data_IF_824707530476
#
_entry.id   IF_824707530476
#
_cell.length_a   1.000
_cell.length_b   1.000
_cell.length_c   1.000
_cell.angle_alpha   90.00
_cell.angle_beta   90.00
_cell.angle_gamma   90.00
#
_symmetry.space_group_name_H-M   'P 1'
#
loop_
_entity.id
_entity.type
_entity.pdbx_description
1 polymer ?
#
# COMPACT_ATOMS: atom_id res chain seq x y z
N UNK A 1 11.23 5.06 -27.25
CA UNK A 1 10.76 4.67 -26.18
C UNK A 1 9.78 5.43 -25.24
N UNK A 2 8.67 5.90 -25.66
CA UNK A 2 8.31 6.61 -24.56
C UNK A 2 8.55 6.22 -23.39
N UNK A 3 9.16 6.94 -22.39
CA UNK A 3 9.44 7.34 -21.15
C UNK A 3 8.31 6.99 -19.55
N UNK A 4 8.04 5.81 -18.95
CA UNK A 4 7.19 5.76 -17.94
C UNK A 4 7.27 7.00 -17.45
N UNK A 5 6.12 7.64 -16.99
CA UNK A 5 5.99 8.95 -16.25
C UNK A 5 6.36 8.97 -14.47
N UNK A 6 5.59 7.50 -14.14
CA UNK A 6 6.04 7.47 -13.09
C UNK A 6 7.36 7.48 -12.54
N UNK A 7 8.27 6.52 -13.25
CA UNK A 7 9.48 6.33 -13.12
C UNK A 7 10.67 7.38 -13.22
N UNK A 8 10.05 8.90 -14.12
CA UNK A 8 10.27 9.98 -14.28
C UNK A 8 10.28 10.43 -13.31
N UNK A 9 8.78 10.71 -12.83
CA UNK A 9 8.40 11.64 -11.41
C UNK A 9 9.27 11.00 -10.12
N UNK A 10 9.49 9.78 -9.78
CA UNK A 10 10.13 9.09 -8.69
C UNK A 10 11.12 9.28 -9.03
N UNK A 11 12.35 8.89 -9.44
CA UNK A 11 13.40 8.46 -10.14
C UNK A 11 13.67 7.42 -10.20
N UNK A 12 13.25 6.42 -10.61
CA UNK A 12 13.41 5.12 -9.69
C UNK A 12 13.09 4.29 -11.14
N UNK A 13 13.66 3.19 -11.07
CA UNK A 13 14.06 1.96 -12.53
C UNK A 13 13.16 1.40 -13.14
N UNK A 14 12.40 1.00 -12.34
CA UNK A 14 10.91 0.49 -12.53
C UNK A 14 9.84 0.78 -11.40
N UNK A 15 8.66 1.15 -12.48
CA UNK A 15 7.22 1.51 -11.50
C UNK A 15 6.59 0.25 -10.96
N UNK A 16 7.17 0.27 -9.55
CA UNK A 16 6.96 -0.99 -8.85
C UNK A 16 7.10 -0.36 -7.57
N UNK A 17 5.95 -0.11 -6.91
CA UNK A 17 5.96 1.10 -5.52
C UNK A 17 5.25 -0.46 -4.53
N UNK A 18 6.69 -0.30 -3.15
CA UNK A 18 5.74 -0.69 -2.33
C UNK A 18 5.05 -0.44 -1.16
N UNK A 19 3.48 -0.61 -1.02
CA UNK A 19 2.70 -0.06 -0.35
C UNK A 19 3.23 -0.22 1.23
N UNK A 20 2.79 1.14 1.79
CA UNK A 20 3.06 1.38 3.33
C UNK A 20 1.85 0.37 3.71
N UNK A 21 2.73 -0.01 5.17
CA UNK A 21 2.09 -1.24 5.76
C UNK A 21 2.16 -1.17 7.43
N UNK A 22 1.43 -0.26 7.96
CA UNK A 22 1.20 0.05 9.52
C UNK A 22 2.15 -0.76 10.05
N UNK A 23 3.55 -0.66 11.09
CA UNK A 23 4.74 -1.63 12.03
C UNK A 23 5.12 -2.48 10.81
N UNK A 24 4.87 -2.76 9.85
CA UNK A 24 5.52 -3.81 8.89
C UNK A 24 6.40 -3.22 7.93
N UNK A 25 6.40 -2.24 7.90
CA UNK A 25 7.17 -1.30 6.38
C UNK A 25 8.19 -0.75 6.75
N UNK A 26 9.19 -0.78 7.69
CA UNK A 26 10.40 -0.43 8.17
C UNK A 26 11.37 0.15 7.33
N UNK A 27 12.39 0.91 7.84
CA UNK A 27 13.47 1.30 6.76
C UNK A 27 14.17 0.06 6.19
N UNK A 28 14.89 -0.88 6.59
CA UNK A 28 14.89 -1.84 5.96
C UNK A 28 14.56 -2.54 4.55
N UNK A 29 12.98 -2.52 5.07
CA UNK A 29 11.89 -2.92 3.72
C UNK A 29 12.35 -1.66 2.88
N UNK A 30 11.92 -0.87 2.82
CA UNK A 30 11.86 0.18 1.92
C UNK A 30 12.85 0.52 1.19
N UNK A 31 14.25 0.64 2.06
CA UNK A 31 15.67 0.57 1.56
C UNK A 31 15.99 -0.74 0.62
N UNK A 32 15.32 -1.96 0.50
CA UNK A 32 15.50 -3.26 0.15
C UNK A 32 14.45 -2.90 -1.21
N UNK A 33 13.74 -2.74 -1.33
CA UNK A 33 12.48 -2.00 -2.61
C UNK A 33 13.33 -0.99 -3.77
N UNK A 34 13.65 0.23 -2.74
CA UNK A 34 14.60 1.38 -3.37
C UNK A 34 15.74 0.94 -4.06
N UNK A 35 16.55 0.14 -3.46
CA UNK A 35 18.09 -0.14 -4.51
C UNK A 35 17.62 -1.55 -5.06
N UNK A 36 16.39 -2.32 -4.84
CA UNK A 36 15.78 -2.87 -6.21
C UNK A 36 15.32 -2.50 -7.42
N UNK A 37 15.12 -0.80 -7.40
CA UNK A 37 15.00 0.10 -8.41
C UNK A 37 13.40 0.41 -8.52
N UNK A 38 12.68 -0.35 -7.76
CA UNK A 38 11.25 0.66 -7.28
C UNK A 38 11.25 1.29 -6.03
N UNK A 39 10.09 1.46 -5.44
CA UNK A 39 9.82 2.93 -4.22
C UNK A 39 9.46 2.15 -3.54
N UNK A 40 10.67 1.85 -2.00
CA UNK A 40 9.48 1.41 -1.07
C UNK A 40 9.49 2.49 -0.14
N UNK A 41 8.14 2.99 0.36
CA UNK A 41 7.90 3.38 1.13
C UNK A 41 7.16 2.90 3.00
N UNK A 42 8.21 4.04 3.81
CA UNK A 42 8.11 3.39 5.20
C UNK A 42 6.68 4.07 5.48
N UNK A 43 5.85 3.03 6.44
CA UNK A 43 5.07 2.97 7.23
C UNK A 43 4.89 3.74 8.40
N UNK A 44 3.32 3.91 8.48
CA UNK A 44 3.16 4.42 9.93
C UNK A 44 3.25 3.20 10.90
N UNK A 45 4.49 4.35 12.22
CA UNK A 45 4.62 3.27 13.22
C UNK A 45 5.78 2.36 13.00
N UNK A 46 6.47 2.72 11.72
CA UNK A 46 8.02 1.77 11.02
C UNK A 46 8.47 1.94 12.40
N UNK A 47 9.46 0.41 12.67
CA UNK A 47 9.98 0.33 13.57
C UNK A 47 9.64 0.58 14.94
N UNK A 48 8.56 0.75 15.43
CA UNK A 48 8.38 0.73 17.11
C UNK A 48 7.78 -0.70 17.02
N UNK A 49 8.20 -0.88 18.81
CA UNK A 49 7.49 -2.11 19.51
C UNK A 49 6.32 -1.81 20.07
N UNK A 50 6.09 -0.71 20.74
CA UNK A 50 4.90 -0.23 21.49
C UNK A 50 3.91 0.66 20.42
N UNK A 51 2.67 0.74 21.13
CA UNK A 51 1.92 2.62 20.94
C UNK A 51 2.10 3.17 21.37
N UNK A 52 2.53 4.31 20.99
CA UNK A 52 2.55 6.02 21.71
C UNK A 52 1.61 6.75 21.33
N UNK A 53 0.82 7.48 22.12
CA UNK A 53 -0.03 8.58 22.45
C UNK A 53 0.92 9.98 22.15
N UNK A 54 1.72 9.92 22.42
CA UNK A 54 2.67 11.40 22.36
C UNK A 54 3.14 11.34 20.91
N UNK A 55 2.71 12.86 20.62
CA UNK A 55 3.00 13.06 19.07
C UNK A 55 4.29 13.53 18.75
N UNK A 56 5.10 14.01 19.79
CA UNK A 56 6.45 13.84 20.13
C UNK A 56 7.31 13.25 19.41
N UNK A 57 6.99 11.77 20.37
CA UNK A 57 7.26 10.98 20.16
C UNK A 57 7.38 9.93 19.13
N UNK A 58 5.95 10.20 18.48
CA UNK A 58 5.66 9.48 16.95
C UNK A 58 6.46 10.36 15.97
N UNK A 59 6.66 11.40 16.05
CA UNK A 59 7.96 12.56 15.27
C UNK A 59 9.22 11.49 15.27
N UNK A 60 9.37 11.98 16.27
CA UNK A 60 10.98 10.90 16.61
C UNK A 60 11.16 9.73 16.19
N UNK A 61 10.08 8.84 16.45
CA UNK A 61 10.26 7.49 16.08
C UNK A 61 10.11 7.61 14.25
N UNK A 62 9.61 8.38 13.30
CA UNK A 62 9.85 8.56 11.96
C UNK A 62 10.86 9.25 11.96
N UNK A 63 11.66 10.22 12.71
CA UNK A 63 12.78 10.59 12.30
C UNK A 63 13.83 9.51 12.32
N UNK A 64 14.07 8.94 13.04
CA UNK A 64 14.78 7.68 13.18
C UNK A 64 14.43 6.41 12.07
N UNK A 65 13.62 6.51 11.51
CA UNK A 65 13.77 5.41 10.72
C UNK A 65 13.74 6.32 9.26
N UNK A 66 13.67 7.52 9.07
CA UNK A 66 14.02 8.17 7.94
C UNK A 66 15.39 7.95 7.91
N UNK A 67 16.38 8.11 8.22
CA UNK A 67 17.58 8.05 9.47
C UNK A 67 17.88 7.26 8.68
N UNK A 68 17.44 6.20 9.15
CA UNK A 68 17.96 4.75 9.03
C UNK A 68 17.80 4.22 7.44
N UNK A 69 17.07 4.69 7.05
CA UNK A 69 16.74 4.33 5.73
C UNK A 69 17.38 5.22 4.76
N UNK A 70 18.11 6.54 4.95
CA UNK A 70 19.30 7.04 4.33
C UNK A 70 20.12 6.22 4.44
N UNK A 71 20.46 5.56 5.66
CA UNK A 71 21.77 4.94 6.13
C UNK A 71 22.08 3.26 4.78
N UNK A 72 20.99 3.12 3.99
CA UNK A 72 20.66 2.04 3.46
C UNK A 72 20.83 1.79 2.46
N UNK A 73 20.24 3.12 1.94
CA UNK A 73 20.29 3.37 0.41
C UNK A 73 20.30 4.81 -0.08
N UNK A 74 20.86 5.00 -1.29
CA UNK A 74 21.21 6.09 -1.68
C UNK A 74 19.72 7.25 -2.49
N UNK A 75 19.14 5.72 -3.22
CA UNK A 75 18.02 5.36 -4.00
C UNK A 75 16.59 6.19 -3.34
N UNK A 76 16.06 7.07 -4.13
CA UNK A 76 14.66 7.70 -3.81
C UNK A 76 13.88 6.71 -3.09
N UNK A 77 13.32 7.06 -1.91
CA UNK A 77 11.92 6.15 -1.10
C UNK A 77 10.99 7.08 -0.59
N UNK A 78 9.99 6.52 -0.57
CA UNK A 78 8.69 7.21 0.73
C UNK A 78 8.57 7.35 1.91
N UNK A 79 7.63 8.29 2.51
CA UNK A 79 7.36 8.10 3.88
C UNK A 79 5.49 8.56 3.55
N UNK A 80 4.54 7.05 4.81
CA UNK A 80 3.57 7.30 4.49
C UNK A 80 2.78 8.93 5.45
N UNK A 81 2.07 9.71 4.71
CA UNK A 81 1.03 10.09 5.62
C UNK A 81 -0.53 10.15 5.83
N UNK A 82 -1.07 9.93 6.75
CA UNK A 82 -2.16 9.58 6.96
C UNK A 82 -3.21 10.95 6.99
N UNK A 83 -3.70 11.17 6.57
CA UNK A 83 -4.67 12.47 5.66
C UNK A 83 -6.32 12.38 6.17
N UNK A 84 -6.71 11.80 7.17
CA UNK A 84 -8.10 11.23 7.38
C UNK A 84 -8.31 12.66 8.63
N UNK A 85 -10.00 13.27 8.05
CA UNK A 85 -10.36 14.73 9.39
C UNK A 85 -10.16 13.86 10.60
N UNK A 86 -10.31 14.74 11.57
CA UNK A 86 -10.85 14.20 12.83
C UNK A 86 -9.15 14.51 13.51
N UNK A 87 -8.95 14.06 14.86
CA UNK A 87 -7.89 14.45 15.85
C UNK A 87 -6.46 13.54 15.43
N UNK A 88 -7.14 12.54 14.75
CA UNK A 88 -5.52 12.15 13.90
C UNK A 88 -4.47 13.20 13.56
N UNK A 89 -4.94 14.68 12.92
CA UNK A 89 -4.44 15.15 12.45
C UNK A 89 -2.91 15.93 13.16
N UNK A 90 -3.01 16.05 14.28
CA UNK A 90 -1.85 16.70 15.32
C UNK A 90 -0.51 15.60 15.19
N UNK A 91 -1.12 13.93 14.69
CA UNK A 91 0.22 12.82 14.28
C UNK A 91 0.89 13.00 13.17
N UNK A 92 -0.24 13.33 11.81
CA UNK A 92 0.33 14.15 10.95
C UNK A 92 0.76 15.10 10.41
N UNK A 93 0.46 16.23 11.31
CA UNK A 93 1.55 17.49 11.21
C UNK A 93 2.52 17.21 11.86
N UNK A 94 2.88 16.79 12.80
CA UNK A 94 4.37 16.47 13.72
C UNK A 94 4.80 15.29 12.31
N UNK A 95 4.31 14.46 11.34
CA UNK A 95 4.88 13.64 11.02
C UNK A 95 5.46 14.67 9.14
N UNK A 96 4.48 15.30 9.19
CA UNK A 96 5.10 16.48 7.87
C UNK A 96 5.79 17.07 8.34
N UNK A 97 5.81 17.81 9.66
CA UNK A 97 7.36 18.54 9.93
C UNK A 97 8.78 18.15 9.81
N UNK A 98 8.70 16.75 10.73
CA UNK A 98 9.90 15.98 10.38
C UNK A 98 9.93 15.36 8.81
N UNK A 99 9.18 15.25 8.12
CA UNK A 99 9.51 14.84 6.70
C UNK A 99 10.09 16.28 6.04
N UNK A 100 9.89 17.00 6.53
CA UNK A 100 10.24 18.63 5.41
C UNK A 100 11.45 18.59 6.12
N UNK A 101 11.85 18.62 7.51
CA UNK A 101 13.42 18.69 8.11
C UNK A 101 14.10 17.62 7.88
N UNK A 102 13.65 16.70 7.53
CA UNK A 102 14.34 15.10 6.82
C UNK A 102 15.03 15.34 5.43
N UNK A 103 13.83 16.24 4.29
CA UNK A 103 14.11 16.44 3.17
C UNK A 103 13.60 15.29 2.36
N UNK A 104 12.52 14.61 2.83
CA UNK A 104 12.02 13.29 2.16
C UNK A 104 11.77 13.46 0.72
N UNK A 105 11.86 12.56 -0.57
CA UNK A 105 11.88 13.05 -1.51
C UNK A 105 10.50 12.60 -1.82
N UNK A 106 9.60 12.10 -1.77
CA UNK A 106 8.18 11.58 -1.73
C UNK A 106 7.59 11.15 -0.60
N UNK A 107 6.40 11.50 -0.72
CA UNK A 107 5.29 11.71 0.13
C UNK A 107 4.55 10.36 -0.84
N UNK A 108 3.58 9.51 0.06
CA UNK A 108 2.21 9.09 -0.10
C UNK A 108 1.20 9.34 0.82
N UNK A 109 0.39 10.36 0.54
CA UNK A 109 -0.95 10.62 1.40
C UNK A 109 -1.88 9.73 1.06
N UNK A 110 -2.43 8.95 2.38
CA UNK A 110 -3.80 8.08 2.31
C UNK A 110 -5.12 8.77 3.04
N UNK A 111 -5.98 8.92 2.84
CA UNK A 111 -6.98 9.40 3.28
C UNK A 111 -8.22 10.20 2.79
N UNK A 112 -8.81 10.90 2.85
CA UNK A 112 -9.88 11.80 2.74
C UNK A 112 -9.89 13.26 2.36
N UNK A 113 -8.42 13.24 2.79
CA UNK A 113 -7.93 15.06 2.79
C UNK A 113 -6.43 15.19 2.01
N UNK A 114 -6.88 15.42 0.87
CA UNK A 114 -5.68 15.35 0.13
C UNK A 114 -4.40 16.86 -0.08
N UNK A 115 -5.74 18.21 0.22
CA UNK A 115 -5.28 19.20 0.00
C UNK A 115 -4.53 20.11 1.47
N UNK A 116 -4.87 19.43 2.51
CA UNK A 116 -4.26 19.54 3.90
C UNK A 116 -3.13 19.39 4.05
N UNK A 117 -2.54 19.03 3.00
CA UNK A 117 -0.94 18.73 3.35
C UNK A 117 -0.10 18.87 1.68
N UNK A 118 -1.11 19.01 0.60
CA UNK A 118 -0.49 19.26 -0.87
C UNK A 118 0.58 19.97 -0.85
N UNK A 119 -0.15 21.73 -0.18
CA UNK A 119 0.40 22.71 -0.81
C UNK A 119 1.93 23.07 -0.35
N UNK A 120 2.38 22.54 1.09
CA UNK A 120 3.56 22.66 2.00
C UNK A 120 4.00 21.77 1.44
N UNK A 121 4.01 20.46 0.83
CA UNK A 121 5.10 19.91 0.75
C UNK A 121 5.33 20.07 -0.88
N UNK A 122 4.75 20.17 -1.59
CA UNK A 122 4.99 21.03 -3.29
C UNK A 122 5.74 21.78 -3.04
N UNK A 123 5.58 22.65 -1.59
CA UNK A 123 6.15 24.09 -1.96
C UNK A 123 7.86 23.40 -1.59
N UNK A 124 8.37 22.41 -1.13
CA UNK A 124 9.35 21.85 -0.70
C UNK A 124 10.05 21.14 -1.24
N UNK A 125 9.19 21.16 -2.62
CA UNK A 125 9.68 20.01 -4.25
C UNK A 125 9.24 18.60 -4.10
N UNK A 126 8.57 17.88 -2.51
CA UNK A 126 8.14 16.69 -2.39
C UNK A 126 7.63 16.59 -3.63
N UNK A 127 7.27 15.12 -3.95
CA UNK A 127 6.59 14.32 -4.87
C UNK A 127 5.67 13.75 -4.26
N UNK A 128 4.29 13.97 -4.55
CA UNK A 128 2.99 13.76 -3.88
C UNK A 128 1.75 12.32 -4.36
N UNK A 129 1.86 11.30 -4.00
CA UNK A 129 1.01 10.12 -4.19
C UNK A 129 0.12 10.50 -3.41
N UNK A 130 -0.95 9.97 -4.17
CA UNK A 130 -2.55 9.55 -3.13
C UNK A 130 -3.08 8.48 -3.26
N UNK A 131 -3.68 7.56 -2.04
CA UNK A 131 -4.50 6.75 -1.87
C UNK A 131 -5.34 7.26 -1.30
N UNK A 132 -7.32 8.03 -2.00
CA UNK A 132 -7.89 7.62 -1.01
C UNK A 132 -8.69 7.08 -0.17
N UNK A 133 -8.98 7.32 0.94
CA UNK A 133 -10.07 6.20 1.64
C UNK A 133 -10.83 7.29 2.15
N UNK A 134 -12.26 6.76 3.00
CA UNK A 134 -12.60 5.51 2.31
C UNK A 134 -13.19 5.33 1.38
N UNK A 135 -13.25 5.82 0.28
CA UNK A 135 -13.65 5.88 -1.08
C UNK A 135 -12.71 6.17 -2.36
N UNK A 136 -12.97 5.22 -3.18
CA UNK A 136 -11.54 5.18 -3.97
C UNK A 136 -12.11 5.13 -5.53
N UNK A 137 -12.68 6.10 -6.06
CA UNK A 137 -13.72 6.49 -7.35
C UNK A 137 -13.12 7.33 -7.95
N UNK A 138 -13.66 7.74 -9.01
CA UNK A 138 -13.29 8.96 -9.97
C UNK A 138 -13.50 10.28 -9.40
N UNK A 139 -14.50 10.20 -8.60
CA UNK A 139 -14.62 12.11 -7.72
C UNK A 139 -13.59 12.22 -7.30
N UNK A 140 -13.12 10.90 -6.42
CA UNK A 140 -11.84 11.36 -4.97
C UNK A 140 -10.17 10.85 -6.23
N UNK A 141 -10.41 10.70 -7.44
CA UNK A 141 -8.97 10.88 -8.39
C UNK A 141 -9.04 12.12 -8.59
N UNK A 142 -10.31 12.86 -9.45
CA UNK A 142 -10.44 14.22 -9.77
C UNK A 142 -9.59 15.46 -8.62
N UNK A 143 -10.66 14.82 -7.59
CA UNK A 143 -10.17 15.96 -6.44
C UNK A 143 -8.98 15.78 -6.21
N UNK A 144 -8.08 14.84 -5.81
CA UNK A 144 -6.72 14.69 -5.83
C UNK A 144 -5.81 15.29 -7.12
N UNK A 145 -5.92 15.66 -8.53
CA UNK A 145 -5.51 15.90 -8.68
C UNK A 145 -5.79 17.45 -8.93
N UNK A 146 -7.24 17.96 -8.00
CA UNK A 146 -7.29 19.30 -8.06
C UNK A 146 -6.43 19.48 -7.33
N UNK A 147 -6.23 19.25 -5.90
CA UNK A 147 -5.52 19.42 -4.51
C UNK A 147 -4.14 19.43 -5.53
N UNK A 148 -3.85 19.00 -6.50
CA UNK A 148 -1.79 19.17 -6.80
C UNK A 148 -1.10 17.57 -6.81
N UNK A 149 -2.03 16.91 -6.19
CA UNK A 149 -1.17 15.76 -6.29
C UNK A 149 -0.73 15.19 -7.93
N UNK A 150 0.92 14.72 -7.20
CA UNK A 150 1.39 14.47 -9.13
C UNK A 150 1.16 12.77 -8.70
N UNK A 151 0.68 11.77 -8.60
CA UNK A 151 0.07 10.61 -8.90
C UNK A 151 -1.06 9.82 -8.05
N UNK A 152 -2.02 9.31 -8.52
CA UNK A 152 -3.18 9.00 -7.92
C UNK A 152 -2.58 7.84 -8.13
N UNK A 153 -2.93 6.80 -6.75
CA UNK A 153 -2.82 5.54 -6.60
C UNK A 153 -4.47 5.19 -6.50
N UNK A 154 -4.80 4.04 -7.34
CA UNK A 154 -6.19 3.33 -7.61
C UNK A 154 -5.89 1.97 -7.10
N UNK A 155 -6.63 1.75 -5.80
CA UNK A 155 -6.54 0.30 -5.27
C UNK A 155 -7.78 -0.07 -5.51
N UNK A 156 -8.26 -1.06 -6.02
CA UNK A 156 -9.46 -1.42 -6.51
C UNK A 156 -10.21 -2.56 -5.10
N UNK A 157 -11.06 -3.14 -5.01
CA UNK A 157 -11.78 -4.31 -3.90
C UNK A 157 -10.67 -5.24 -3.42
N UNK A 158 -10.00 -5.69 -4.41
CA UNK A 158 -8.94 -6.81 -4.08
C UNK A 158 -7.89 -6.87 -2.79
N UNK A 159 -7.48 -5.18 -3.00
CA UNK A 159 -6.64 -4.74 -1.69
C UNK A 159 -6.99 -5.85 -0.41
N UNK A 160 -5.68 -5.67 0.41
CA UNK A 160 -5.67 -6.14 1.37
C UNK A 160 -5.69 -4.59 2.74
N UNK A 161 -5.97 -5.01 3.99
CA UNK A 161 -6.30 -4.14 4.86
C UNK A 161 -7.45 -3.11 4.24
N UNK A 162 -7.67 -1.87 4.71
CA UNK A 162 -8.80 -1.27 4.29
C UNK A 162 -8.85 -0.82 2.91
N UNK A 163 -10.17 -1.02 2.26
CA UNK A 163 -10.62 -0.82 0.94
C UNK A 163 -11.42 -0.16 1.04
N UNK A 164 -12.05 0.55 -0.46
CA UNK A 164 -12.75 1.03 -1.16
C UNK A 164 -14.38 1.14 -0.58
N UNK A 165 -15.29 1.84 -0.05
CA UNK A 165 -16.71 1.46 0.40
C UNK A 165 -17.10 1.15 -0.84
N UNK A 166 -16.84 1.35 -1.91
CA UNK A 166 -17.44 1.49 -3.43
C UNK A 166 -17.54 -0.17 -3.69
N UNK A 167 -16.50 -0.62 -3.23
CA UNK A 167 -16.17 -2.23 -3.53
C UNK A 167 -16.04 -2.28 -4.98
N UNK A 168 -15.64 -1.19 -5.93
CA UNK A 168 -14.80 -1.37 -7.30
C UNK A 168 -13.87 -2.30 -7.52
N UNK A 169 -14.19 -3.47 -8.24
CA UNK A 169 -12.43 -4.45 -8.49
C UNK A 169 -11.93 -3.25 -9.40
N UNK A 170 -10.55 -3.73 -9.11
CA UNK A 170 -9.40 -3.01 -9.81
C UNK A 170 -9.42 -3.50 -11.29
N UNK A 171 -9.83 -4.48 -11.88
CA UNK A 171 -10.25 -4.53 -13.15
C UNK A 171 -11.25 -3.18 -13.80
N UNK A 172 -12.27 -3.09 -13.56
CA UNK A 172 -13.16 -1.82 -14.37
C UNK A 172 -13.18 -0.16 -13.09
N UNK A 173 -11.89 -0.16 -12.44
CA UNK A 173 -11.88 0.78 -11.68
C UNK A 173 -10.68 1.55 -12.45
N UNK A 174 -9.12 0.78 -12.46
CA UNK A 174 -8.44 1.35 -13.27
C UNK A 174 -9.32 2.38 -14.22
N UNK A 175 -8.90 1.78 -15.47
CA UNK A 175 -9.74 2.43 -17.02
C UNK A 175 -10.58 3.54 -16.88
N UNK A 176 -11.29 3.32 -15.63
CA UNK A 176 -12.14 4.54 -15.60
C UNK A 176 -11.86 6.13 -14.42
N UNK A 177 -10.79 5.31 -13.53
CA UNK A 177 -9.76 6.39 -13.17
C UNK A 177 -8.85 7.22 -14.48
N UNK A 178 -8.49 6.73 -15.19
CA UNK A 178 -7.27 6.88 -16.31
C UNK A 178 -7.93 7.29 -17.13
N UNK A 179 -9.22 6.86 -17.58
CA UNK A 179 -10.06 8.13 -18.77
C UNK A 179 -10.11 9.66 -17.76
N UNK A 180 -10.56 9.60 -16.32
CA UNK A 180 -11.20 10.64 -15.90
C UNK A 180 -10.07 11.46 -15.33
N UNK A 181 -8.73 11.25 -15.79
CA UNK A 181 -7.87 12.43 -14.53
C UNK A 181 -6.57 12.49 -15.63
N UNK A 182 -5.29 13.78 -15.60
CA UNK A 182 -4.36 13.54 -16.51
C UNK A 182 -3.10 13.10 -15.70
N UNK A 183 -2.86 13.05 -14.41
CA UNK A 183 -1.97 12.37 -13.53
C UNK A 183 -1.71 11.26 -13.81
N UNK A 184 -0.59 10.23 -13.38
CA UNK A 184 -0.28 9.02 -13.81
C UNK A 184 -1.30 8.82 -12.39
N UNK A 185 -1.60 7.22 -13.40
CA UNK A 185 -2.17 6.13 -12.01
C UNK A 185 -1.31 4.95 -11.85
N UNK A 186 -1.39 5.04 -10.44
CA UNK A 186 -0.74 3.75 -9.86
C UNK A 186 -2.02 2.72 -9.68
N UNK A 187 -1.43 1.67 -10.28
CA UNK A 187 -2.56 0.14 -9.78
C UNK A 187 -2.23 -0.64 -8.71
N UNK A 188 -3.24 -0.61 -7.87
CA UNK A 188 -2.97 -1.27 -6.59
C UNK A 188 -4.37 -2.67 -6.54
N UNK A 189 -4.05 -3.34 -5.30
CA UNK A 189 -5.06 -4.98 -5.36
C UNK A 189 -5.29 -5.86 -6.15
N UNK A 190 -5.12 -6.77 -5.62
CA UNK A 190 -4.99 -8.07 -6.26
C UNK A 190 -3.55 -8.46 -7.05
N UNK A 191 -2.97 -7.30 -6.93
CA UNK A 191 -1.28 -7.62 -8.02
C UNK A 191 -0.30 -8.01 -7.56
N UNK A 192 0.12 -9.14 -7.64
CA UNK A 192 1.03 -9.72 -6.85
C UNK A 192 2.11 -10.30 -8.01
N UNK A 193 2.41 -9.98 -9.17
CA UNK A 193 3.38 -10.47 -9.86
C UNK A 193 2.93 -9.97 -11.47
N UNK A 194 4.01 -10.37 -12.13
CA UNK A 194 4.38 -9.73 -13.90
C UNK A 194 2.82 -9.78 -14.47
N UNK A 195 2.04 -10.92 -13.91
CA UNK A 195 0.16 -10.88 -14.77
C UNK A 195 -0.21 -9.47 -14.66
N UNK A 196 -0.45 -9.57 -13.26
CA UNK A 196 -0.72 -8.29 -12.77
C UNK A 196 -0.43 -7.47 -13.01
N UNK A 197 0.47 -7.36 -13.33
CA UNK A 197 1.56 -6.09 -13.83
C UNK A 197 1.20 -5.83 -15.03
N UNK A 198 1.22 -6.42 -16.00
CA UNK A 198 0.92 -6.74 -17.53
C UNK A 198 -0.58 -6.13 -17.83
N UNK A 199 -1.84 -6.90 -17.23
CA UNK A 199 -2.92 -6.24 -17.14
C UNK A 199 -3.55 -4.61 -16.27
N UNK A 200 -2.67 -4.38 -15.37
CA UNK A 200 -2.55 -3.32 -15.12
C UNK A 200 -2.10 -1.75 -16.11
N UNK A 201 -0.93 -2.23 -16.45
CA UNK A 201 -0.67 -1.38 -17.95
C UNK A 201 -1.81 -1.21 -18.93
N UNK A 202 -1.96 -2.32 -19.33
CA UNK A 202 -2.95 -2.51 -20.44
C UNK A 202 -3.95 -2.22 -19.99
N UNK A 203 -4.77 -1.45 -18.82
CA UNK A 203 -5.73 -0.86 -18.61
C UNK A 203 -5.51 0.29 -18.24
N UNK A 204 -4.44 0.95 -18.38
CA UNK A 204 -3.65 2.27 -18.30
C UNK A 204 -2.93 2.66 -17.80
N UNK A 205 -2.61 1.68 -16.22
CA UNK A 205 -1.92 2.14 -14.92
C UNK A 205 -0.77 2.29 -15.77
N UNK A 206 0.19 3.12 -14.97
CA UNK A 206 1.52 3.30 -15.10
C UNK A 206 2.32 3.05 -14.27
N UNK A 207 2.35 2.45 -13.17
CA UNK A 207 2.78 1.84 -12.12
C UNK A 207 2.14 0.76 -11.40
N UNK A 208 2.24 0.18 -10.47
CA UNK A 208 1.88 -0.86 -9.64
C UNK A 208 2.12 -0.71 -8.04
N UNK A 209 0.99 -1.01 -7.60
CA UNK A 209 1.42 -0.28 -5.86
C UNK A 209 1.12 -1.67 -5.28
N UNK A 210 1.88 -2.38 -4.49
CA UNK A 210 1.96 -3.99 -3.62
C UNK A 210 2.04 -4.17 -2.16
N UNK A 211 1.26 -4.30 -1.31
CA UNK A 211 0.90 -4.47 -0.36
C UNK A 211 1.50 -6.13 0.27
N UNK A 212 0.81 -7.13 0.10
CA UNK A 212 0.64 -8.45 0.51
C UNK A 212 2.12 -9.72 0.30
N UNK A 213 2.09 -8.92 -1.28
CA UNK A 213 3.36 -9.69 -2.10
C UNK A 213 4.67 -8.63 -1.25
N UNK A 214 4.94 -8.35 -0.70
CA UNK A 214 5.95 -7.24 0.15
C UNK A 214 5.92 -7.84 1.53
N UNK A 215 5.08 -8.10 2.42
CA UNK A 215 4.64 -8.64 3.75
C UNK A 215 5.42 -10.01 3.56
N UNK A 216 5.34 -10.74 2.34
CA UNK A 216 5.82 -12.06 2.45
C UNK A 216 7.74 -12.13 1.29
N UNK A 217 8.32 -11.25 2.23
CA UNK A 217 9.94 -10.93 1.83
C UNK A 217 10.52 -11.10 3.00
N UNK A 218 11.88 -11.57 2.94
CA UNK A 218 12.46 -11.75 3.95
C UNK A 218 12.85 -10.67 4.80
N UNK A 219 13.16 -9.06 4.23
CA UNK A 219 13.24 -7.70 4.64
C UNK A 219 12.12 -7.09 5.78
N UNK A 220 11.07 -7.83 5.46
CA UNK A 220 9.71 -7.62 6.15
C UNK A 220 9.86 -7.86 7.30
N UNK A 221 9.63 -7.29 8.53
CA UNK A 221 9.31 -7.64 10.02
C UNK A 221 8.31 -7.94 10.66
N UNK A 222 7.62 -8.38 9.43
CA UNK A 222 6.23 -9.35 9.68
C UNK A 222 6.86 -10.67 10.08
N UNK A 223 6.28 -11.13 11.43
CA UNK A 223 6.15 -12.40 12.26
C UNK A 223 5.92 -13.63 10.73
N UNK A 224 6.94 -14.51 11.27
CA UNK A 224 7.35 -15.83 10.51
C UNK A 224 5.60 -16.53 10.09
N UNK A 225 4.82 -16.58 11.30
CA UNK A 225 3.21 -16.99 11.37
C UNK A 225 2.44 -16.47 10.13
N UNK A 226 2.87 -14.68 10.36
CA UNK A 226 1.97 -14.21 9.53
C UNK A 226 2.15 -14.66 7.99
N UNK A 227 3.32 -14.55 7.66
CA UNK A 227 4.17 -14.59 6.27
C UNK A 227 4.24 -16.32 5.97
N UNK A 228 4.21 -17.45 6.28
CA UNK A 228 3.55 -18.33 6.33
C UNK A 228 1.99 -18.56 5.96
N UNK A 229 1.26 -17.62 6.91
CA UNK A 229 -0.23 -18.01 6.21
C UNK A 229 -0.38 -17.28 4.79
N UNK A 230 0.27 -16.28 4.59
CA UNK A 230 0.28 -15.65 3.12
C UNK A 230 0.73 -16.70 2.17
N UNK A 231 1.10 -17.85 2.23
CA UNK A 231 2.22 -18.95 1.23
C UNK A 231 0.97 -19.87 1.58
N UNK A 232 0.56 -19.82 2.68
CA UNK A 232 -0.52 -21.33 2.85
C UNK A 232 -2.18 -20.88 2.30
N UNK A 233 -2.32 -19.21 1.63
CA UNK A 233 -3.64 -18.79 1.39
C UNK A 233 -3.80 -19.42 0.00
N UNK A 234 -4.99 -19.72 -0.52
CA UNK A 234 -5.95 -20.26 -1.77
C UNK A 234 -6.43 -19.10 -1.82
N UNK A 235 -7.54 -19.23 -3.19
CA UNK A 235 -8.28 -18.08 -3.52
C UNK A 235 -9.59 -17.97 -2.26
N UNK A 236 -9.95 -18.46 -1.58
CA UNK A 236 -10.98 -18.13 -0.56
C UNK A 236 -10.43 -17.74 0.66
N UNK A 237 -9.14 -17.37 0.51
CA UNK A 237 -8.70 -17.62 2.11
C UNK A 237 -8.58 -15.93 3.12
N UNK A 238 -9.34 -15.25 1.67
CA UNK A 238 -9.54 -13.79 2.71
C UNK A 238 -11.43 -13.46 2.81
N UNK A 239 -11.18 -12.47 3.64
CA UNK A 239 -13.28 -12.17 3.53
C UNK A 239 -12.80 -10.67 3.96
N UNK A 240 -14.17 -9.80 3.74
CA UNK A 240 -14.21 -8.43 3.97
C UNK A 240 -15.12 -7.92 4.83
N UNK A 241 -15.05 -7.34 6.03
CA UNK A 241 -15.62 -7.21 7.24
C UNK A 241 -15.77 -5.53 7.21
N UNK A 242 -16.33 -4.82 8.45
CA UNK A 242 -16.78 -3.69 8.63
C UNK A 242 -15.54 -3.05 9.63
N UNK A 243 -14.82 -2.37 9.23
CA UNK A 243 -13.74 -1.66 10.52
C UNK A 243 -14.22 -0.44 10.66
N UNK A 244 -13.01 0.20 11.36
CA UNK A 244 -13.66 1.46 11.99
C UNK A 244 -13.06 2.78 10.90
N UNK A 245 -12.43 2.59 10.41
CA UNK A 245 -12.04 3.34 8.96
C UNK A 245 -13.60 2.87 7.73
N UNK A 246 -14.36 2.10 7.92
CA UNK A 246 -15.08 1.34 6.62
C UNK A 246 -14.75 -0.26 6.29
N UNK A 247 -14.29 -0.89 5.35
CA UNK A 247 -14.16 -2.10 5.45
C UNK A 247 -12.55 -2.31 5.11
N UNK A 248 -12.52 -3.70 5.64
CA UNK A 248 -10.87 -4.06 5.57
C UNK A 248 -11.02 -5.83 4.92
N UNK A 249 -10.01 -5.66 4.55
CA UNK A 249 -9.72 -7.44 4.12
C UNK A 249 -8.63 -7.99 4.58
N UNK A 250 -9.42 -9.40 5.26
CA UNK A 250 -8.00 -9.84 5.82
C UNK A 250 -8.46 -11.51 5.87
N UNK A 251 -7.23 -12.22 6.35
CA UNK A 251 -7.54 -13.56 6.20
C UNK A 251 -8.26 -13.95 7.36
N UNK A 252 -8.89 -14.88 7.01
CA UNK A 252 -9.98 -15.73 7.96
C UNK A 252 -9.43 -16.41 9.42
N UNK A 253 -8.89 -15.36 10.00
CA UNK A 253 -8.30 -15.52 11.62
C UNK A 253 -9.76 -16.37 12.06
N UNK A 254 -9.26 -17.07 13.29
CA UNK A 254 -10.61 -17.52 14.05
C UNK A 254 -10.95 -15.85 14.54
N UNK A 255 -10.67 -15.22 15.32
CA UNK A 255 -11.55 -13.57 15.49
C UNK A 255 -12.01 -12.93 14.19
N UNK A 256 -11.80 -12.84 12.90
CA UNK A 256 -12.21 -12.41 11.81
C UNK A 256 -13.40 -13.32 11.75
N UNK A 257 -13.61 -14.44 11.16
CA UNK A 257 -14.72 -15.19 10.88
C UNK A 257 -15.71 -15.55 11.99
N UNK A 258 -15.14 -15.11 13.61
CA UNK A 258 -16.18 -14.83 13.89
C UNK A 258 -16.89 -13.44 14.04
N UNK A 259 -16.28 -12.49 13.92
CA UNK A 259 -17.04 -11.16 13.15
C UNK A 259 -17.86 -11.22 12.31
N UNK A 260 -17.17 -11.70 11.37
CA UNK A 260 -17.57 -11.85 10.22
C UNK A 260 -19.52 -12.43 10.34
N UNK A 261 -19.21 -13.55 10.52
CA UNK A 261 -20.91 -14.15 11.50
C UNK A 261 -21.62 -13.33 12.18
N UNK A 262 -21.21 -12.50 12.98
CA UNK A 262 -21.88 -11.43 13.69
C UNK A 262 -22.60 -10.35 13.14
N UNK A 263 -21.53 -9.96 12.10
CA UNK A 263 -22.30 -9.37 10.90
C UNK A 263 -23.04 -9.83 10.32
N UNK A 264 -23.13 -11.08 9.61
CA UNK A 264 -24.06 -11.86 8.84
C UNK A 264 -25.48 -12.22 9.93
N UNK A 265 -24.92 -12.41 10.87
CA UNK A 265 -26.24 -12.14 11.83
C UNK A 265 -27.18 -11.54 12.56
N UNK A 266 -26.78 -10.19 12.01
CA UNK A 266 -27.16 -8.69 12.93
C UNK A 266 -26.77 -8.48 14.22
N UNK A 267 -25.80 -9.09 15.26
CA UNK A 267 -25.01 -8.93 15.84
C UNK A 267 -23.62 -8.33 16.22
N UNK A 268 -23.55 -7.88 15.47
CA UNK A 268 -22.27 -7.32 15.59
C UNK A 268 -22.05 -5.76 16.34
N UNK A 269 -21.30 -5.37 17.11
CA UNK A 269 -21.65 -3.78 17.35
C UNK A 269 -20.35 -3.76 17.74
N UNK A 270 -20.27 -1.90 17.39
CA UNK A 270 -19.12 -1.19 17.74
C UNK A 270 -18.18 -1.95 18.96
N UNK A 271 -18.65 -2.48 19.90
CA UNK A 271 -17.37 -2.79 20.80
C UNK A 271 -17.23 -3.75 20.50
N UNK A 272 -17.45 -4.55 19.70
CA UNK A 272 -16.93 -6.23 18.78
C UNK A 272 -16.10 -5.34 17.98
N UNK A 273 -16.21 -4.88 17.21
CA UNK A 273 -15.57 -4.06 16.13
C UNK A 273 -14.33 -3.37 16.68
N UNK A 274 -13.80 -2.67 17.83
CA UNK A 274 -13.60 -2.01 18.49
C UNK A 274 -12.07 -3.15 18.73
N UNK A 275 -12.75 -4.43 19.52
CA UNK A 275 -11.83 -5.23 20.35
C UNK A 275 -11.02 -5.71 19.21
N UNK A 276 -11.61 -6.19 17.72
CA UNK A 276 -11.14 -6.84 16.35
C UNK A 276 -9.90 -6.00 16.58
N UNK A 277 -9.86 -4.81 16.28
CA UNK A 277 -8.61 -3.66 16.07
C UNK A 277 -7.69 -3.32 16.79
N UNK A 278 -8.00 -3.58 18.28
CA UNK A 278 -7.13 -2.63 19.49
C UNK A 278 -5.92 -4.02 19.30
N UNK A 279 -6.07 -4.55 18.96
CA UNK A 279 -4.39 -5.83 18.77
C UNK A 279 -3.42 -5.40 17.42
N UNK A 280 -4.03 -4.85 16.79
CA UNK A 280 -3.59 -4.34 15.08
C UNK A 280 -1.88 -4.71 15.53
N UNK A 281 -1.34 -4.30 16.23
CA UNK A 281 0.41 -3.53 15.98
C UNK A 281 1.02 -4.60 16.53
N UNK A 282 1.05 -5.33 17.38
CA UNK A 282 2.11 -6.09 18.74
C UNK A 282 1.78 -7.82 17.82
N UNK A 283 0.68 -8.32 17.71
CA UNK A 283 0.01 -9.55 16.93
C UNK A 283 0.94 -9.52 15.54
N UNK A 284 1.37 -8.67 14.54
CA UNK A 284 2.05 -9.06 13.36
C UNK A 284 3.53 -9.03 13.45
N UNK A 285 4.09 -8.52 14.82
CA UNK A 285 5.58 -8.35 14.88
C UNK A 285 5.62 -9.47 15.94
N UNK A 286 4.22 -10.38 16.39
CA UNK A 286 4.55 -11.75 17.72
C UNK A 286 4.15 -13.07 16.64
N UNK A 287 3.07 -12.85 15.74
CA UNK A 287 2.61 -14.15 15.05
C UNK A 287 1.42 -14.27 16.17
N UNK A 288 0.94 -13.43 16.39
CA UNK A 288 -0.71 -14.41 17.79
C UNK A 288 -1.67 -14.31 16.38
N UNK A 289 -1.84 -15.50 15.63
CA UNK A 289 -2.95 -16.02 14.69
C UNK A 289 -4.59 -16.42 15.49
N UNK A 290 -4.23 -16.26 16.78
CA UNK A 290 -5.88 -16.78 17.57
C UNK A 290 -6.46 -15.53 17.86
N UNK A 291 -5.69 -14.42 18.03
CA UNK A 291 -6.11 -13.45 18.22
C UNK A 291 -6.01 -11.84 17.67
N UNK A 292 -5.46 -11.92 16.29
CA UNK A 292 -5.47 -11.42 15.19
C UNK A 292 -5.89 -11.03 14.26
N UNK A 293 -6.07 -9.84 13.36
CA UNK A 293 -7.04 -9.85 11.98
C UNK A 293 -5.16 -9.78 11.32
N UNK A 294 -5.34 -10.09 10.31
CA UNK A 294 -3.78 -10.36 9.64
C UNK A 294 -4.60 -9.91 8.12
N UNK A 295 -4.06 -8.39 7.60
CA UNK A 295 -4.80 -7.85 6.78
C UNK A 295 -3.98 -8.23 5.06
N UNK A 296 -4.43 -9.04 4.26
CA UNK A 296 -3.90 -9.48 3.19
C UNK A 296 -5.26 -9.09 1.73
N UNK A 297 -4.85 -8.79 0.94
CA UNK A 297 -5.22 -8.63 -0.24
C UNK A 297 -6.12 -10.36 -0.79
N UNK A 298 -6.80 -10.08 -1.72
CA UNK A 298 -7.26 -11.66 -2.75
C UNK A 298 -6.27 -12.13 -3.00
N UNK A 299 -5.52 -11.68 -4.02
CA UNK A 299 -4.20 -12.35 -4.32
C UNK A 299 -2.74 -13.11 -3.42
N UNK A 300 -3.17 -13.30 -2.39
CA UNK A 300 -2.45 -13.65 -1.35
C UNK A 300 -2.03 -15.24 -2.10
N UNK A 301 -3.05 -15.82 -2.63
CA UNK A 301 -3.14 -17.62 -2.73
C UNK A 301 -2.36 -17.34 -4.32
N UNK A 302 -1.86 -16.00 -4.21
CA UNK A 302 -1.31 -16.97 -5.95
C UNK A 302 0.85 -16.57 -5.31
N UNK A 303 1.01 -16.02 -3.83
CA UNK A 303 1.97 -15.98 -3.19
C UNK A 303 2.65 -17.71 -2.90
N UNK A 304 3.77 -18.39 -3.15
CA UNK A 304 3.88 -19.45 -2.87
C UNK A 304 5.26 -19.59 -1.97
N UNK A 305 6.15 -18.54 -2.07
CA UNK A 305 7.10 -18.70 -1.45
C UNK A 305 7.91 -17.25 -0.92
N UNK A 306 8.39 -17.27 0.20
CA UNK A 306 9.43 -15.63 0.87
C UNK A 306 10.14 -15.97 0.12
N UNK A 307 10.67 -14.43 -0.76
CA UNK A 307 12.17 -13.98 -0.97
C UNK A 307 12.34 -12.88 -0.56
N UNK A 308 13.61 -12.60 -1.17
CA UNK A 308 14.08 -10.94 -1.07
C UNK A 308 13.19 -9.93 -1.68
N UNK A 309 13.10 -8.79 -1.15
CA UNK A 309 12.42 -7.61 -1.95
C UNK A 309 13.09 -7.92 -3.10
N UNK A 310 14.71 -7.57 -3.18
CA UNK A 310 14.78 -7.35 -4.98
C UNK A 310 14.89 -8.69 -5.67
N UNK A 311 14.41 -9.71 -5.41
CA UNK A 311 13.81 -10.88 -6.01
C UNK A 311 12.29 -10.50 -6.47
N UNK A 312 11.61 -9.91 -5.50
CA UNK A 312 9.81 -9.72 -5.80
C UNK A 312 10.41 -8.96 -7.20
N UNK A 313 11.03 -7.36 -7.08
CA UNK A 313 10.73 -6.54 -7.61
C UNK A 313 11.40 -6.99 -9.61
N UNK A 314 12.43 -7.82 -9.43
CA UNK A 314 13.27 -8.09 -10.37
C UNK A 314 12.01 -9.12 -11.64
N UNK A 315 11.42 -10.22 -10.47
CA UNK A 315 10.84 -11.49 -11.16
C UNK A 315 9.30 -10.71 -11.73
N UNK A 316 9.17 -10.11 -11.52
CA UNK A 316 7.59 -9.00 -12.17
C UNK A 316 8.11 -8.31 -13.00
N UNK A 317 9.26 -7.59 -13.37
CA UNK A 317 9.47 -6.89 -14.52
C UNK A 317 9.91 -8.20 -15.46
N UNK A 318 10.56 -9.24 -15.12
CA UNK A 318 11.36 -10.16 -16.11
C UNK A 318 9.95 -11.26 -16.60
N UNK A 319 9.17 -11.70 -15.46
CA UNK A 319 7.51 -11.92 -15.78
C UNK A 319 6.88 -11.14 -16.92
N UNK A 320 6.78 -9.88 -16.67
CA UNK A 320 5.95 -8.80 -17.03
C UNK A 320 6.57 -8.95 -18.80
N UNK A 321 8.00 -8.47 -18.72
CA UNK A 321 8.65 -8.68 -20.13
C UNK A 321 8.54 -10.27 -21.26
N UNK A 322 8.34 -11.03 -20.34
CA UNK A 322 7.98 -12.68 -21.09
C UNK A 322 6.63 -12.55 -21.65
N UNK A 323 5.75 -11.97 -20.72
CA UNK A 323 4.30 -11.90 -21.13
C UNK A 323 4.00 -11.18 -22.46
N UNK A 324 4.48 -9.56 -22.39
CA UNK A 324 4.13 -8.86 -23.54
C UNK A 324 5.07 -9.51 -24.70
N UNK A 325 6.15 -10.28 -24.45
CA UNK A 325 6.92 -11.15 -25.78
C UNK A 325 6.33 -12.10 -26.04
N UNK A 326 5.42 -12.88 -25.52
CA UNK A 326 4.69 -13.79 -25.85
C UNK A 326 3.09 -13.73 -26.89
N UNK A 327 2.59 -12.06 -25.95
CA UNK A 327 1.42 -11.75 -26.79
C UNK A 327 1.76 -11.23 -27.63
N UNK A 328 2.83 -11.02 -27.93
CA UNK A 328 3.31 -9.93 -29.61
C UNK A 328 3.18 -11.30 -30.62
N UNK A 329 3.40 -12.69 -30.29
CA UNK A 329 3.75 -13.65 -30.98
C UNK A 329 2.23 -14.50 -31.08
N UNK A 330 1.22 -14.42 -30.42
CA UNK A 330 -0.22 -14.92 -30.43
C UNK A 330 -1.41 -14.15 -31.85
N UNK A 331 -0.55 -13.06 -32.41
CA UNK A 331 -0.94 -12.65 -33.30
C UNK A 331 -2.25 -11.43 -33.15
N UNK A 332 -2.30 -11.14 -31.70
CA UNK A 332 -3.53 -10.16 -31.83
C UNK A 332 -3.26 -8.55 -32.38
N UNK A 333 -2.06 -9.10 -32.85
CA UNK A 333 -1.99 -7.32 -34.00
C UNK A 333 -2.32 -7.42 -35.19
N UNK A 334 -3.40 -6.82 -35.40
CA UNK A 334 -3.56 -6.33 -37.07
C UNK A 334 -2.18 -6.31 -37.32
N UNK A 335 -2.43 -6.49 -38.48
CA UNK A 335 -1.16 -6.57 -39.82
C UNK A 335 -1.66 -4.81 -40.24
#
# INVERSE_FOLDING_TARGET
>A
MKKNRICELLSIKYPVLQAPMSWITDAKLAAAVSNAGGLGIIGPNAGAKTLTTDVIETGERLRSEIRRAKSLTDKPFGVNVLSYKGDLFQFSDQCVKVILEEGVAVVALCGDQPEKYAKQLKDAGIKLLHRALPVNNVEAARRAEQAGIDAFIATGFEGGGHVGLDRIPTFVLIPQIVDAIKIPVIAGGGIVDGRGMVAAMALGAEGVYMGTRFIATTECPAHPTYKQAIINANDTSTVTFTSMVGLCRALKTPPVERYVQMELNGTATYEEMVKLHRHESRPWLEGDWATTVFPVGAGAGLIKKVTSAAEVVTSIIEEADRILKNMCNLGLMME
#
